data_IF_490837227113
#
_entry.id   IF_490837227113
#
_cell.length_a   1.000
_cell.length_b   1.000
_cell.length_c   1.000
_cell.angle_alpha   90.00
_cell.angle_beta   90.00
_cell.angle_gamma   90.00
#
_symmetry.space_group_name_H-M   'P 1'
#
loop_
_entity.id
_entity.type
_entity.pdbx_description
1 polymer ?
#
# COMPACT_ATOMS: atom_id res chain seq x y z
N UNK A 1 -0.34 23.52 6.64
CA UNK A 1 1.30 22.66 6.42
C UNK A 1 0.51 21.42 7.67
N UNK A 2 0.68 20.14 7.73
CA UNK A 2 0.71 18.91 8.62
C UNK A 2 2.00 19.57 9.97
N UNK A 3 1.77 19.81 11.14
CA UNK A 3 2.54 19.78 11.96
C UNK A 3 2.63 18.71 13.22
N UNK A 4 3.50 17.68 13.17
CA UNK A 4 3.64 16.77 13.97
C UNK A 4 4.57 16.61 15.41
N UNK A 5 4.40 16.57 16.66
CA UNK A 5 4.88 16.04 17.62
C UNK A 5 5.32 14.78 18.04
N UNK A 6 7.10 14.50 18.11
CA UNK A 6 7.34 12.89 18.11
C UNK A 6 8.21 13.16 19.63
N UNK A 7 7.83 11.83 20.30
CA UNK A 7 8.88 11.95 21.02
C UNK A 7 9.69 10.87 20.41
N UNK A 8 10.64 10.89 21.68
CA UNK A 8 12.48 10.55 21.50
C UNK A 8 12.17 8.90 21.33
N UNK A 9 11.36 8.18 21.77
CA UNK A 9 10.63 7.14 21.78
C UNK A 9 10.41 6.63 20.21
N UNK A 10 9.20 7.23 19.64
CA UNK A 10 8.69 7.44 18.22
C UNK A 10 9.73 7.95 17.36
N UNK A 11 10.72 8.66 17.36
CA UNK A 11 12.09 8.83 16.72
C UNK A 11 12.61 7.11 16.56
N UNK A 12 13.09 7.27 17.61
CA UNK A 12 14.05 6.21 17.72
C UNK A 12 13.87 4.59 17.04
N UNK A 13 11.55 4.54 17.26
CA UNK A 13 11.29 3.66 16.44
C UNK A 13 11.14 3.50 14.97
N UNK A 14 11.34 5.01 14.73
CA UNK A 14 11.16 5.14 12.94
C UNK A 14 12.64 5.34 12.83
N UNK A 15 13.45 5.19 13.27
CA UNK A 15 15.14 5.13 12.81
C UNK A 15 15.07 3.59 12.47
N UNK A 16 14.50 3.28 13.65
CA UNK A 16 14.72 1.33 13.54
C UNK A 16 14.25 0.82 12.43
N UNK A 17 12.69 0.97 12.38
CA UNK A 17 11.99 0.41 11.12
C UNK A 17 12.29 0.74 9.79
N UNK A 18 12.93 1.96 9.48
CA UNK A 18 12.99 2.02 7.99
C UNK A 18 14.29 1.47 7.53
N UNK A 19 14.65 0.86 8.41
CA UNK A 19 15.89 -0.06 8.17
C UNK A 19 15.35 -1.93 8.02
N UNK A 20 15.12 -2.23 9.58
CA UNK A 20 14.56 -3.12 9.63
C UNK A 20 12.92 -3.89 9.08
N UNK A 21 12.32 -3.16 9.13
CA UNK A 21 10.77 -3.48 8.39
C UNK A 21 10.55 -4.55 7.48
N UNK A 22 9.96 -5.32 7.67
CA UNK A 22 10.02 -6.62 6.44
C UNK A 22 9.69 -6.26 5.07
N UNK A 23 8.49 -5.12 5.22
CA UNK A 23 7.88 -4.78 3.72
C UNK A 23 8.40 -3.50 3.32
N UNK A 24 9.26 -3.09 2.05
CA UNK A 24 9.76 -1.85 1.52
C UNK A 24 8.75 -0.61 1.78
N UNK A 25 7.48 -0.63 1.72
CA UNK A 25 6.35 0.33 1.41
C UNK A 25 6.48 0.93 3.02
N UNK A 26 6.73 0.09 3.98
CA UNK A 26 6.45 0.37 5.20
C UNK A 26 7.72 1.08 5.61
N UNK A 27 8.92 0.82 5.30
CA UNK A 27 10.28 1.36 5.04
C UNK A 27 10.23 2.66 5.13
N UNK A 28 9.69 2.92 3.84
CA UNK A 28 9.53 4.51 3.09
C UNK A 28 8.71 5.11 3.90
N UNK A 29 7.26 4.59 4.19
CA UNK A 29 6.62 5.69 5.74
C UNK A 29 7.55 5.67 6.90
N UNK A 30 8.69 4.97 7.32
CA UNK A 30 8.98 5.39 8.90
C UNK A 30 10.07 6.10 8.06
N UNK A 31 10.88 6.06 7.06
CA UNK A 31 11.30 7.09 6.38
C UNK A 31 11.05 8.29 6.67
N UNK A 32 9.99 8.26 5.96
CA UNK A 32 9.30 10.28 5.46
C UNK A 32 9.04 10.62 7.01
N UNK A 33 8.60 9.46 7.96
CA UNK A 33 8.44 10.57 9.42
C UNK A 33 9.80 10.65 10.13
N UNK A 34 10.21 9.28 10.03
CA UNK A 34 11.52 10.21 10.69
C UNK A 34 12.42 11.60 10.08
N UNK A 35 12.32 11.85 8.66
CA UNK A 35 12.72 13.19 8.41
C UNK A 35 11.97 14.03 8.75
N UNK A 36 10.42 13.70 8.88
CA UNK A 36 9.49 14.83 9.52
C UNK A 36 9.61 15.25 11.01
N UNK A 37 10.23 14.23 11.85
CA UNK A 37 10.83 14.46 12.63
C UNK A 37 12.07 15.08 12.76
N UNK A 38 13.11 15.23 12.19
CA UNK A 38 13.93 16.44 12.00
C UNK A 38 13.69 17.54 11.60
N UNK A 39 12.53 17.74 11.46
CA UNK A 39 11.53 19.06 10.86
C UNK A 39 12.42 19.55 9.73
N UNK A 40 13.08 18.75 9.11
CA UNK A 40 12.88 19.10 7.48
C UNK A 40 11.69 19.30 6.64
N UNK A 41 11.32 20.58 5.43
CA UNK A 41 10.73 20.72 5.23
C UNK A 41 9.88 19.36 4.08
N UNK A 42 8.75 19.73 3.59
CA UNK A 42 8.24 18.71 3.06
C UNK A 42 8.19 18.74 1.58
N UNK A 43 9.18 19.69 0.79
CA UNK A 43 9.42 19.41 -0.06
C UNK A 43 10.82 18.81 -0.56
N UNK A 44 11.38 18.76 0.48
CA UNK A 44 12.93 18.50 0.59
C UNK A 44 12.91 16.85 1.04
N UNK A 45 11.75 16.47 2.06
CA UNK A 45 11.75 15.42 1.90
C UNK A 45 10.97 13.92 1.02
N UNK A 46 9.85 15.15 0.34
CA UNK A 46 9.54 14.60 -1.26
C UNK A 46 10.67 14.42 -1.96
N UNK A 47 11.79 15.31 -2.16
CA UNK A 47 12.99 14.93 -3.42
C UNK A 47 13.93 13.72 -2.42
N UNK A 48 13.75 13.70 -1.57
CA UNK A 48 14.76 12.88 -0.46
C UNK A 48 14.50 11.47 -0.62
N UNK A 49 12.72 11.30 -0.64
CA UNK A 49 12.43 10.06 -0.35
C UNK A 49 11.97 9.72 -1.90
N UNK A 50 11.75 10.63 -2.86
CA UNK A 50 11.37 10.33 -4.35
C UNK A 50 9.17 9.77 -4.08
N UNK A 51 9.31 10.80 -3.44
CA UNK A 51 7.56 10.85 -3.43
C UNK A 51 6.83 12.08 -3.66
N UNK A 52 5.45 12.10 -3.95
CA UNK A 52 4.40 13.31 -4.03
C UNK A 52 4.49 13.84 -3.08
N UNK A 53 4.02 15.12 -2.90
CA UNK A 53 3.60 15.98 -1.47
C UNK A 53 1.95 14.84 -1.21
N UNK A 54 1.45 14.43 -2.23
CA UNK A 54 0.11 13.58 -1.99
C UNK A 54 0.41 13.19 -0.82
N UNK A 55 1.33 11.75 -1.46
CA UNK A 55 1.27 10.88 -0.32
C UNK A 55 2.17 11.12 0.62
N UNK A 56 3.11 12.18 0.96
CA UNK A 56 3.76 12.47 2.40
C UNK A 56 2.35 13.09 2.90
N UNK A 57 1.51 13.49 2.52
CA UNK A 57 0.38 14.06 3.28
C UNK A 57 -0.64 12.46 3.59
N UNK A 58 -0.53 12.15 3.32
CA UNK A 58 -1.08 10.27 3.42
C UNK A 58 -0.51 9.89 4.61
N UNK A 59 0.77 9.81 4.65
CA UNK A 59 1.18 9.00 5.45
C UNK A 59 1.56 9.70 6.62
N UNK A 60 1.31 10.93 6.78
CA UNK A 60 1.53 12.15 7.61
C UNK A 60 0.13 12.24 8.34
N UNK A 61 -0.73 12.13 7.72
CA UNK A 61 -2.12 11.43 8.33
C UNK A 61 -2.51 9.96 8.68
N UNK A 62 -2.06 9.05 8.13
CA UNK A 62 -2.08 8.10 8.96
C UNK A 62 -1.49 8.08 10.02
N UNK A 63 -0.06 8.67 10.32
CA UNK A 63 0.29 8.55 11.56
C UNK A 63 -0.42 9.52 12.79
N UNK A 64 -0.84 10.83 12.43
CA UNK A 64 -1.74 11.00 12.88
C UNK A 64 -3.21 10.40 13.67
N UNK A 65 -3.73 9.80 12.26
CA UNK A 65 -4.43 8.72 13.06
C UNK A 65 -4.65 7.73 13.94
N UNK A 66 -3.48 6.81 13.82
CA UNK A 66 -2.97 5.96 14.47
C UNK A 66 -1.27 5.51 14.82
N UNK A 67 -0.59 6.85 14.63
CA UNK A 67 0.91 6.05 14.94
C UNK A 67 1.71 5.70 14.21
N UNK A 68 2.90 4.69 14.84
CA UNK A 68 2.97 3.85 14.20
C UNK A 68 2.78 2.67 13.52
N UNK A 69 1.69 2.27 14.19
CA UNK A 69 0.76 1.39 14.19
C UNK A 69 0.57 1.36 13.17
N UNK A 70 -0.36 2.30 12.61
CA UNK A 70 -1.23 2.65 11.34
C UNK A 70 -0.53 2.65 10.28
N UNK A 71 0.87 3.38 9.91
CA UNK A 71 1.85 3.08 9.41
C UNK A 71 2.29 1.94 8.38
N UNK A 72 2.12 0.96 9.56
CA UNK A 72 2.71 -0.46 9.54
C UNK A 72 1.02 -1.07 8.56
N UNK A 73 0.59 -0.69 8.59
CA UNK A 73 -0.95 -1.07 7.59
C UNK A 73 -0.53 -0.74 6.04
N UNK A 74 -0.97 -2.15 5.50
CA UNK A 74 -0.87 -2.06 3.82
C UNK A 74 -2.15 -2.86 3.50
N UNK A 75 -3.01 -1.84 3.14
CA UNK A 75 -4.24 -2.06 2.19
C UNK A 75 -3.61 -2.44 0.74
N UNK A 76 -3.37 -3.82 0.25
CA UNK A 76 -3.49 -3.75 -1.07
C UNK A 76 -4.76 -3.54 -1.78
N UNK A 77 -5.16 -2.83 -2.35
CA UNK A 77 -6.22 -3.27 -3.39
C UNK A 77 -6.32 -4.15 -4.09
N UNK A 78 -7.05 -5.02 -4.23
CA UNK A 78 -7.20 -6.53 -4.41
C UNK A 78 -8.71 -6.59 -4.44
N UNK A 79 -9.10 -6.07 -5.90
CA UNK A 79 -10.58 -6.56 -6.09
C UNK A 79 -10.65 -7.97 -6.48
N UNK A 80 -11.60 -8.54 -5.62
CA UNK A 80 -12.06 -9.78 -6.49
C UNK A 80 -13.29 -9.81 -7.41
N UNK A 81 -13.14 -10.43 -8.75
CA UNK A 81 -13.86 -10.62 -9.85
C UNK A 81 -15.63 -11.17 -9.31
N UNK A 82 -16.35 -11.00 -9.39
CA UNK A 82 -17.94 -11.72 -9.48
C UNK A 82 -17.72 -12.62 -9.77
N UNK A 83 -16.55 -13.11 -10.49
CA UNK A 83 -16.73 -14.77 -11.68
C UNK A 83 -16.15 -15.46 -10.81
N UNK A 84 -15.13 -14.84 -9.34
CA UNK A 84 -14.27 -15.50 -8.56
C UNK A 84 -15.00 -16.68 -7.71
N UNK A 85 -16.47 -16.56 -7.17
CA UNK A 85 -16.87 -17.45 -6.69
C UNK A 85 -17.74 -18.46 -7.42
N UNK A 86 -17.14 -18.72 -8.46
CA UNK A 86 -17.14 -19.56 -9.95
C UNK A 86 -16.04 -20.37 -10.39
N UNK A 87 -14.83 -19.61 -10.25
CA UNK A 87 -13.78 -20.07 -10.20
C UNK A 87 -13.54 -21.76 -11.52
N UNK A 88 -13.59 -22.20 -9.86
CA UNK A 88 -13.58 -24.10 -10.12
C UNK A 88 -14.90 -24.53 -11.12
N UNK A 89 -15.95 -23.84 -11.15
CA UNK A 89 -16.54 -24.55 -11.95
C UNK A 89 -16.21 -23.76 -13.32
N UNK A 90 -15.81 -23.00 -13.46
CA UNK A 90 -15.38 -22.46 -14.63
C UNK A 90 -14.17 -23.16 -15.56
N UNK A 91 -13.42 -23.39 -14.80
CA UNK A 91 -12.53 -24.28 -14.58
C UNK A 91 -12.61 -25.42 -15.13
N UNK A 92 -13.04 -26.03 -14.49
CA UNK A 92 -13.74 -27.45 -14.69
C UNK A 92 -14.85 -27.24 -16.22
N UNK A 93 -15.32 -26.72 -16.54
CA UNK A 93 -16.10 -26.87 -17.52
C UNK A 93 -15.29 -26.13 -18.49
N UNK A 94 -14.12 -25.43 -18.53
CA UNK A 94 -13.43 -25.33 -19.63
C UNK A 94 -11.92 -26.03 -20.01
N UNK A 95 -11.95 -26.79 -19.03
CA UNK A 95 -11.07 -28.07 -19.20
C UNK A 95 -11.31 -28.93 -20.18
N UNK A 96 -12.82 -29.67 -19.62
CA UNK A 96 -14.06 -30.15 -20.51
C UNK A 96 -14.16 -29.60 -22.23
N UNK A 97 -14.16 -28.28 -22.09
CA UNK A 97 -14.58 -27.70 -23.23
C UNK A 97 -14.10 -26.88 -23.87
N UNK A 98 -12.80 -27.05 -24.41
CA UNK A 98 -11.79 -25.91 -24.40
C UNK A 98 -12.46 -25.29 -25.29
N UNK A 99 -12.41 -23.31 -25.37
CA UNK A 99 -12.75 -22.41 -26.16
C UNK A 99 -11.90 -22.64 -26.99
N UNK A 100 -12.22 -21.78 -28.39
CA UNK A 100 -11.00 -21.76 -29.69
C UNK A 100 -10.45 -19.94 -29.43
N UNK A 101 -11.31 -19.52 -28.88
CA UNK A 101 -10.79 -17.94 -28.49
C UNK A 101 -11.53 -17.28 -27.49
N UNK A 102 -11.11 -16.54 -26.96
CA UNK A 102 -11.40 -15.51 -25.77
C UNK A 102 -12.87 -15.15 -25.89
N UNK A 103 -12.88 -14.31 -26.95
CA UNK A 103 -14.37 -14.52 -27.32
C UNK A 103 -15.27 -14.97 -27.16
N UNK A 104 -15.13 -16.41 -27.28
CA UNK A 104 -16.07 -17.79 -26.87
C UNK A 104 -16.19 -17.75 -25.63
N UNK A 105 -14.81 -17.80 -24.90
CA UNK A 105 -15.09 -17.92 -23.58
C UNK A 105 -15.90 -17.03 -22.84
N UNK A 106 -16.12 -15.49 -22.95
CA UNK A 106 -16.59 -14.59 -22.36
C UNK A 106 -17.89 -15.07 -22.96
N UNK A 107 -18.20 -15.43 -24.25
CA UNK A 107 -19.70 -15.68 -24.62
C UNK A 107 -20.76 -16.97 -23.77
N UNK A 108 -19.66 -17.50 -23.57
CA UNK A 108 -19.86 -18.86 -23.00
C UNK A 108 -20.15 -18.78 -21.03
N UNK A 109 -19.18 -17.63 -20.35
CA UNK A 109 -19.55 -17.24 -19.36
C UNK A 109 -20.50 -16.64 -19.12
N UNK A 110 -21.46 -15.80 -20.24
CA UNK A 110 -22.42 -14.88 -20.54
C UNK A 110 -23.88 -15.39 -20.59
N UNK A 111 -23.64 -16.63 -20.99
CA UNK A 111 -24.89 -17.64 -20.99
C UNK A 111 -25.30 -18.22 -19.83
#
# INVERSE_FOLDING_TARGET
MINLEFTEEEKNSLYYERFHHPHPRVQLKMEVLWLKSQKIPHKKICQLAGISTNTLLTYLRDYQEGGIEKLKEINFYRPKSELESQRETLKKYFEKNPPATINEAVYRIEE
#
